data_IF_005948334348
#
_entry.id   IF_005948334348
#
_cell.length_a   1.000
_cell.length_b   1.000
_cell.length_c   1.000
_cell.angle_alpha   90.00
_cell.angle_beta   90.00
_cell.angle_gamma   90.00
#
_symmetry.space_group_name_H-M   'P 1'
#
loop_
_entity.id
_entity.type
_entity.pdbx_description
1 polymer ?
#
# COMPACT_ATOMS: atom_id res chain seq x y z
N UNK A 1 10.40 -25.13 10.91
CA UNK A 1 9.06 -24.61 10.31
C UNK A 1 10.16 -23.71 9.37
N UNK A 2 9.74 -23.64 7.84
CA UNK A 2 10.55 -22.63 6.72
C UNK A 2 9.74 -21.37 6.76
N UNK A 3 10.49 -19.70 6.42
CA UNK A 3 9.09 -18.78 5.90
C UNK A 3 8.70 -19.00 4.69
N UNK A 4 8.67 -19.73 4.00
CA UNK A 4 8.19 -20.51 3.34
C UNK A 4 6.81 -20.88 3.84
N UNK A 5 6.89 -22.13 4.36
CA UNK A 5 5.53 -22.62 5.27
C UNK A 5 5.12 -21.88 5.84
N UNK A 6 5.65 -20.93 6.97
CA UNK A 6 4.72 -19.67 7.83
C UNK A 6 3.85 -18.93 6.78
N UNK A 7 4.70 -18.26 5.69
CA UNK A 7 4.04 -17.88 4.54
C UNK A 7 2.79 -18.18 4.19
N UNK A 8 2.71 -19.61 3.66
CA UNK A 8 1.55 -20.31 3.17
C UNK A 8 0.50 -20.43 4.44
N UNK A 9 1.02 -20.62 5.32
CA UNK A 9 -0.17 -21.40 6.56
C UNK A 9 -1.24 -19.93 6.54
N UNK A 10 -0.20 -18.73 6.85
CA UNK A 10 -0.67 -17.20 7.02
C UNK A 10 -1.38 -17.11 5.79
N UNK A 11 -1.27 -17.50 4.34
CA UNK A 11 -2.53 -17.15 3.45
C UNK A 11 -3.69 -17.89 3.11
N UNK A 12 -3.63 -18.74 3.83
CA UNK A 12 -4.46 -20.08 3.81
C UNK A 12 -5.53 -19.80 4.39
N UNK A 13 -5.16 -18.81 5.63
CA UNK A 13 -6.49 -18.24 6.75
C UNK A 13 -6.84 -16.85 6.55
N UNK A 14 -6.21 -16.35 5.04
CA UNK A 14 -6.93 -15.22 5.26
C UNK A 14 -8.12 -15.36 4.46
N UNK A 15 -9.10 -14.43 4.99
CA UNK A 15 -10.28 -14.17 3.91
C UNK A 15 -10.08 -13.44 2.57
N UNK A 16 -11.02 -13.49 2.09
CA UNK A 16 -10.97 -12.95 0.97
C UNK A 16 -10.68 -11.36 0.30
N UNK A 17 -11.55 -11.53 1.30
CA UNK A 17 -10.89 -9.53 0.94
C UNK A 17 -10.06 -8.98 1.70
N UNK A 18 -8.92 -10.23 3.14
CA UNK A 18 -8.13 -9.68 3.30
C UNK A 18 -6.87 -9.90 2.13
N UNK A 19 -7.01 -11.00 1.34
CA UNK A 19 -6.40 -11.51 0.43
C UNK A 19 -6.40 -10.19 -1.02
N UNK A 20 -7.67 -9.71 -0.68
CA UNK A 20 -7.34 -8.61 -2.18
C UNK A 20 -6.42 -7.47 -1.85
N UNK A 21 -6.85 -7.18 -0.62
CA UNK A 21 -6.10 -6.31 0.42
C UNK A 21 -4.94 -6.31 0.35
N UNK A 22 -4.19 -7.43 0.41
CA UNK A 22 -2.82 -7.76 0.75
C UNK A 22 -2.52 -7.84 -0.67
N UNK A 23 -3.14 -8.52 -1.83
CA UNK A 23 -2.50 -7.93 -3.09
C UNK A 23 -2.27 -7.15 -3.57
N UNK A 24 -3.57 -5.83 -3.31
CA UNK A 24 -3.08 -4.69 -3.84
C UNK A 24 -1.97 -4.05 -3.08
N UNK A 25 -1.71 -3.89 -2.07
CA UNK A 25 -0.80 -3.76 -1.04
C UNK A 25 0.72 -3.95 -1.83
N UNK A 26 0.80 -5.50 -2.32
CA UNK A 26 1.93 -5.92 -2.95
C UNK A 26 2.18 -5.44 -4.01
N UNK A 27 1.04 -5.67 -5.02
CA UNK A 27 1.32 -4.82 -6.01
C UNK A 27 1.58 -3.48 -6.07
N UNK A 28 1.29 -2.75 -5.22
CA UNK A 28 1.41 -1.49 -4.88
C UNK A 28 3.03 -0.98 -4.46
N UNK A 29 3.78 -1.91 -3.90
CA UNK A 29 4.86 -2.10 -3.15
C UNK A 29 5.47 -2.93 -4.18
N UNK A 30 5.44 -3.58 -5.20
CA UNK A 30 6.01 -3.88 -6.28
C UNK A 30 6.06 -3.08 -7.54
N UNK A 31 4.92 -1.92 -7.79
CA UNK A 31 5.31 -0.98 -8.94
C UNK A 31 5.84 0.25 -8.33
N UNK A 32 6.12 0.39 -7.06
CA UNK A 32 7.10 1.56 -6.92
C UNK A 32 8.62 1.08 -6.51
N UNK A 33 8.88 0.03 -7.10
CA UNK A 33 9.88 0.07 -7.71
C UNK A 33 10.37 0.85 -8.45
N UNK A 34 9.23 1.62 -9.06
CA UNK A 34 9.82 2.75 -10.03
C UNK A 34 10.27 3.61 -9.04
N UNK A 35 11.65 4.07 -8.17
CA UNK A 35 11.73 4.90 -6.71
C UNK A 35 10.81 6.55 -7.22
N UNK A 36 10.02 6.96 -6.48
CA UNK A 36 9.05 7.94 -6.41
C UNK A 36 10.34 9.08 -6.25
N UNK A 37 10.15 10.17 -7.40
CA UNK A 37 10.86 10.84 -7.05
C UNK A 37 10.73 11.97 -5.58
N UNK A 38 11.91 13.16 -5.40
CA UNK A 38 11.45 13.38 -3.95
C UNK A 38 10.64 14.63 -3.70
N UNK A 39 9.80 14.73 -4.82
CA UNK A 39 8.50 15.46 -4.84
C UNK A 39 7.56 14.51 -4.49
N UNK A 40 7.39 13.40 -5.08
CA UNK A 40 6.44 12.55 -4.79
C UNK A 40 6.50 11.68 -3.81
N UNK A 41 7.43 11.67 -3.16
CA UNK A 41 7.95 11.05 -1.66
C UNK A 41 7.67 12.32 -1.02
N UNK A 42 7.45 13.62 -0.98
CA UNK A 42 6.87 14.65 -0.27
C UNK A 42 5.60 14.74 -0.09
N UNK A 43 5.07 14.64 -1.43
CA UNK A 43 3.41 14.26 -1.13
C UNK A 43 2.68 13.16 -0.37
N UNK A 44 3.48 11.92 -0.69
CA UNK A 44 3.08 10.77 0.10
C UNK A 44 2.76 11.27 1.79
N UNK A 45 4.53 11.39 1.88
CA UNK A 45 4.56 11.62 3.71
C UNK A 45 3.21 12.79 4.06
N UNK A 46 3.38 13.91 2.94
CA UNK A 46 2.06 14.74 3.45
C UNK A 46 0.91 14.20 3.48
N UNK A 47 0.58 13.45 2.78
CA UNK A 47 -1.17 12.71 2.55
C UNK A 47 -1.16 11.99 4.11
N UNK A 48 0.02 10.98 4.25
CA UNK A 48 0.01 10.42 5.25
C UNK A 48 -0.20 11.35 6.42
N UNK A 49 0.19 12.66 6.57
CA UNK A 49 0.36 13.20 7.70
C UNK A 49 -1.51 13.63 8.18
N UNK A 50 -1.93 13.96 6.88
CA UNK A 50 -3.27 14.56 6.89
C UNK A 50 -3.87 13.56 7.03
N UNK A 51 -3.87 11.89 6.82
CA UNK A 51 -4.47 10.90 7.44
C UNK A 51 -4.72 10.94 8.89
N UNK A 52 -3.78 10.85 9.25
CA UNK A 52 -2.80 10.68 10.69
C UNK A 52 -3.73 11.27 11.80
N UNK A 53 -3.91 12.66 10.88
CA UNK A 53 -4.39 14.06 11.41
C UNK A 53 -5.95 13.87 11.44
N UNK A 54 -6.57 12.93 10.52
CA UNK A 54 -8.50 13.17 10.64
C UNK A 54 -8.52 13.92 9.82
N UNK A 55 -8.06 14.30 8.80
CA UNK A 55 -8.44 15.94 7.76
C UNK A 55 -8.82 15.03 6.31
N UNK A 56 -8.43 14.12 6.01
CA UNK A 56 -8.72 13.30 5.23
C UNK A 56 -8.22 13.64 3.67
N UNK A 57 -7.62 12.58 2.92
CA UNK A 57 -7.72 12.24 1.68
C UNK A 57 -8.18 10.42 1.18
N UNK A 58 -8.89 10.37 0.91
CA UNK A 58 -9.14 9.09 0.52
C UNK A 58 -7.85 8.31 -0.52
N UNK A 59 -7.22 7.35 -0.55
CA UNK A 59 -6.52 6.73 -0.93
C UNK A 59 -6.13 6.95 -2.28
N UNK A 60 -7.46 6.96 -2.94
CA UNK A 60 -8.07 6.99 -4.10
C UNK A 60 -7.56 8.59 -5.03
N UNK A 61 -8.03 9.23 -4.20
CA UNK A 61 -7.65 10.94 -4.76
C UNK A 61 -6.66 10.96 -4.58
N UNK A 62 -5.54 10.50 -3.66
CA UNK A 62 -4.30 10.64 -3.86
C UNK A 62 -3.53 10.07 -5.18
N UNK A 63 -3.91 8.92 -5.11
CA UNK A 63 -3.63 8.07 -6.49
C UNK A 63 -4.11 8.63 -7.56
N UNK A 64 -5.13 9.31 -7.84
CA UNK A 64 -5.52 10.28 -8.79
C UNK A 64 -4.47 11.73 -9.42
N UNK A 65 -3.82 12.55 -7.60
CA UNK A 65 -2.91 13.48 -8.08
C UNK A 65 -1.95 12.83 -8.41
N UNK A 66 -1.30 11.82 -8.13
CA UNK A 66 0.08 11.60 -8.26
C UNK A 66 0.58 10.93 -9.70
N UNK A 67 -0.79 10.95 -10.38
CA UNK A 67 -0.60 10.43 -11.64
C UNK A 67 -0.74 9.10 -11.96
N UNK A 68 -0.08 8.25 -10.98
CA UNK A 68 0.12 6.67 -10.51
C UNK A 68 -1.30 6.11 -10.97
#
# INVERSE_FOLDING_TARGET
MTAKQALRERIENLSEEEAAELLARLDWEASETEALDADELAEVIAARAEIGSGDFVDGEELFRRLKL
#
